data_IF_671284444099
#
_entry.id   IF_671284444099
#
_cell.length_a   1.000
_cell.length_b   1.000
_cell.length_c   1.000
_cell.angle_alpha   90.00
_cell.angle_beta   90.00
_cell.angle_gamma   90.00
#
_symmetry.space_group_name_H-M   'P 1'
#
loop_
_entity.id
_entity.type
_entity.pdbx_description
1 polymer ?
#
# COMPACT_ATOMS: atom_id res chain seq x y z
N UNK A 1 3.98 9.21 11.34
CA UNK A 1 3.56 10.76 11.38
C UNK A 1 4.92 12.00 11.19
N UNK A 2 4.42 11.33 12.86
CA UNK A 2 5.15 12.92 12.93
C UNK A 2 6.64 12.89 12.47
N UNK A 3 7.67 12.09 12.45
CA UNK A 3 9.02 12.02 12.04
C UNK A 3 8.96 12.44 11.02
N UNK A 4 7.98 11.70 9.77
CA UNK A 4 8.12 12.30 8.12
C UNK A 4 8.25 14.03 8.07
N UNK A 5 6.96 14.28 9.07
CA UNK A 5 6.44 15.92 8.66
C UNK A 5 8.30 16.54 9.33
N UNK A 6 8.68 16.27 10.43
CA UNK A 6 9.59 16.39 10.90
C UNK A 6 10.90 16.61 9.60
N UNK A 7 11.09 15.59 8.91
CA UNK A 7 12.36 15.00 8.20
C UNK A 7 11.69 16.07 6.87
N UNK A 8 10.37 15.88 6.27
CA UNK A 8 9.97 16.99 5.48
C UNK A 8 10.05 18.84 5.65
N UNK A 9 9.99 18.99 6.90
CA UNK A 9 10.41 20.46 7.61
C UNK A 9 11.68 20.37 7.68
N UNK A 10 12.46 19.91 8.32
CA UNK A 10 14.08 20.10 7.77
C UNK A 10 14.75 20.41 6.65
N UNK A 11 14.25 19.36 5.43
CA UNK A 11 15.03 19.26 4.30
C UNK A 11 14.08 19.31 3.74
N UNK A 12 13.65 20.86 3.00
CA UNK A 12 12.82 21.48 2.39
C UNK A 12 13.15 20.34 0.57
N UNK A 13 14.31 20.14 0.23
CA UNK A 13 14.65 19.35 -0.85
C UNK A 13 13.94 18.20 -1.20
N UNK A 14 13.72 17.34 -0.14
CA UNK A 14 13.01 16.08 0.02
C UNK A 14 11.50 16.32 -0.53
N UNK A 15 11.39 15.13 -1.24
CA UNK A 15 9.79 15.38 -1.48
C UNK A 15 8.99 13.88 -0.88
N UNK A 16 7.61 13.86 -0.56
CA UNK A 16 6.64 12.93 -0.46
C UNK A 16 5.68 12.84 -1.02
N UNK A 17 5.50 11.69 -1.91
CA UNK A 17 4.67 10.73 -2.42
C UNK A 17 3.82 9.93 -1.71
N UNK A 18 2.42 10.95 -1.23
CA UNK A 18 1.86 9.40 0.08
C UNK A 18 0.19 8.80 -0.45
N UNK A 19 0.40 8.03 -0.92
CA UNK A 19 -1.26 7.13 -0.55
C UNK A 19 -1.99 6.73 0.31
N UNK A 20 -0.88 6.69 1.08
CA UNK A 20 -1.61 6.22 2.57
C UNK A 20 -1.14 6.71 3.76
N UNK A 21 -2.08 7.25 4.79
CA UNK A 21 -1.61 7.92 5.86
C UNK A 21 -2.21 7.25 7.21
N UNK A 22 -1.76 7.55 8.37
CA UNK A 22 -2.08 7.21 9.35
C UNK A 22 -2.18 8.70 10.52
N UNK A 23 -3.59 9.01 10.71
CA UNK A 23 -4.92 8.54 10.44
C UNK A 23 -5.23 8.92 9.04
N UNK A 24 -6.07 7.84 8.38
CA UNK A 24 -6.54 8.01 6.84
C UNK A 24 -7.77 8.43 7.00
N UNK A 25 -8.46 10.07 6.36
CA UNK A 25 -7.39 10.68 6.08
C UNK A 25 -6.55 11.67 7.05
N UNK A 26 -5.12 11.59 6.29
CA UNK A 26 -4.67 12.72 8.05
C UNK A 26 -5.60 14.00 8.59
N UNK A 27 -5.43 14.34 10.05
CA UNK A 27 -6.17 15.20 10.55
C UNK A 27 -6.24 16.27 9.77
N UNK A 28 -6.70 16.71 10.71
CA UNK A 28 -7.46 18.51 9.42
C UNK A 28 -6.47 19.66 10.01
N UNK A 29 -5.98 19.26 10.76
CA UNK A 29 -4.35 20.01 11.35
C UNK A 29 -2.77 19.89 11.34
N UNK A 30 -3.23 18.57 10.48
CA UNK A 30 -2.02 17.82 10.09
C UNK A 30 -0.92 19.26 8.86
N UNK A 31 0.36 18.93 9.76
CA UNK A 31 1.14 19.89 8.29
C UNK A 31 0.70 19.13 6.91
N UNK A 32 0.56 18.40 6.67
CA UNK A 32 1.14 17.34 5.42
C UNK A 32 -0.42 18.07 3.95
N UNK A 33 -1.33 18.51 4.47
CA UNK A 33 -2.04 19.11 3.89
C UNK A 33 -1.62 20.33 3.35
N UNK A 34 -0.34 21.70 3.55
CA UNK A 34 0.34 22.02 3.42
C UNK A 34 1.77 22.41 3.36
N UNK A 35 2.46 21.45 3.85
CA UNK A 35 3.80 21.10 3.30
C UNK A 35 4.12 21.21 1.48
N UNK A 36 4.52 22.37 0.98
CA UNK A 36 4.83 22.31 -0.54
C UNK A 36 5.68 20.96 -1.29
N UNK A 37 6.44 20.32 -0.45
CA UNK A 37 6.91 19.26 -0.84
C UNK A 37 6.34 18.07 -0.43
N UNK A 38 4.94 17.87 -0.12
CA UNK A 38 4.21 16.78 -0.09
C UNK A 38 2.85 16.88 -0.90
N UNK A 39 2.75 15.80 -1.25
CA UNK A 39 1.84 15.02 -2.54
C UNK A 39 0.92 14.14 -1.99
N UNK A 40 -0.17 14.33 -1.88
CA UNK A 40 -1.11 13.20 -1.19
C UNK A 40 -2.28 12.61 -2.51
N UNK A 41 -2.23 11.24 -2.58
CA UNK A 41 -3.54 10.72 -3.35
C UNK A 41 -4.35 10.10 -2.40
N UNK A 42 -5.25 9.79 -2.56
CA UNK A 42 -6.80 9.56 -2.10
C UNK A 42 -6.94 7.82 -1.90
N UNK A 43 -5.87 7.37 -1.60
CA UNK A 43 -5.21 5.99 -1.63
C UNK A 43 -6.03 5.05 -2.48
N UNK A 44 -5.40 5.47 -3.43
CA UNK A 44 -5.66 4.97 -5.49
C UNK A 44 -4.71 4.30 -6.26
N UNK A 45 -3.64 3.85 -4.95
CA UNK A 45 -2.16 3.56 -5.80
C UNK A 45 -2.23 1.46 -5.75
N UNK A 46 -3.35 1.79 -5.12
CA UNK A 46 -3.57 -0.60 -5.02
C UNK A 46 -4.79 -0.19 -6.04
N UNK A 47 -4.60 -1.86 -5.61
CA UNK A 47 -5.69 -2.31 -7.16
C UNK A 47 -7.44 -1.99 -6.92
N UNK A 48 -7.42 -1.69 -8.06
CA UNK A 48 -9.00 -0.69 -8.13
C UNK A 48 -9.93 -1.26 -9.31
N UNK A 49 -11.08 -1.19 -9.21
CA UNK A 49 -11.70 -1.51 -10.02
C UNK A 49 -11.73 -3.14 -10.65
N UNK A 50 -11.23 -2.78 -12.07
CA UNK A 50 -11.01 -4.06 -12.97
C UNK A 50 -9.97 -4.73 -12.06
N UNK A 51 -9.06 -4.20 -11.25
CA UNK A 51 -7.55 -4.80 -10.82
C UNK A 51 -8.36 -5.88 -9.72
N UNK A 52 -9.33 -5.28 -9.04
CA UNK A 52 -10.30 -6.06 -8.11
C UNK A 52 -10.82 -7.22 -8.32
N UNK A 53 -11.55 -7.23 -9.37
CA UNK A 53 -12.34 -8.51 -10.10
C UNK A 53 -10.66 -9.53 -10.64
N UNK A 54 -9.61 -9.04 -10.68
CA UNK A 54 -8.81 -9.87 -11.30
C UNK A 54 -8.18 -10.46 -10.14
N UNK A 55 -7.95 -9.88 -9.11
CA UNK A 55 -7.58 -10.88 -7.73
C UNK A 55 -8.14 -11.62 -7.52
N UNK A 56 -9.93 -11.36 -7.59
CA UNK A 56 -10.82 -12.10 -7.28
C UNK A 56 -10.91 -13.25 -8.51
N UNK A 57 -10.71 -13.00 -9.99
CA UNK A 57 -10.33 -14.66 -10.40
C UNK A 57 -8.88 -15.10 -9.92
N UNK A 58 -7.75 -14.39 -9.71
CA UNK A 58 -6.59 -15.08 -9.03
C UNK A 58 -6.86 -16.13 -7.68
N UNK A 59 -8.20 -15.29 -6.86
CA UNK A 59 -8.25 -16.43 -6.05
C UNK A 59 -9.00 -17.63 -5.73
N UNK A 60 -10.13 -17.53 -6.81
CA UNK A 60 -10.59 -18.34 -7.04
C UNK A 60 -9.90 -19.86 -7.80
N UNK A 61 -9.05 -19.04 -8.51
CA UNK A 61 -8.29 -20.00 -9.43
C UNK A 61 -7.27 -21.10 -8.08
N UNK A 62 -6.67 -20.72 -7.42
CA UNK A 62 -5.65 -20.74 -6.21
C UNK A 62 -6.79 -21.69 -5.43
N UNK A 63 -7.93 -21.18 -4.85
CA UNK A 63 -9.22 -21.84 -4.34
C UNK A 63 -8.96 -23.46 -4.86
N UNK A 64 -9.52 -23.10 -6.25
CA UNK A 64 -10.12 -24.45 -7.08
C UNK A 64 -8.20 -25.77 -7.09
N UNK A 65 -7.39 -24.83 -7.17
CA UNK A 65 -6.35 -25.88 -7.33
C UNK A 65 -5.92 -26.44 -5.99
N UNK A 66 -6.24 -25.57 -4.83
CA UNK A 66 -5.75 -26.06 -3.22
C UNK A 66 -6.92 -27.00 -3.06
N UNK A 67 -8.33 -27.06 -3.63
CA UNK A 67 -9.34 -28.07 -3.20
C UNK A 67 -9.33 -29.49 -3.74
N UNK A 68 -8.33 -28.83 -5.00
CA UNK A 68 -7.87 -30.42 -5.97
C UNK A 68 -7.02 -31.05 -5.63
N UNK A 69 -6.17 -30.35 -4.84
CA UNK A 69 -4.46 -31.22 -3.84
C UNK A 69 -3.75 -30.80 -5.24
N UNK A 70 -4.07 -30.20 -6.04
CA UNK A 70 -2.92 -29.19 -7.14
C UNK A 70 -1.71 -28.24 -6.21
N UNK A 71 -0.51 -28.38 -6.82
CA UNK A 71 -0.12 -27.16 -6.10
C UNK A 71 -0.55 -25.87 -6.58
N UNK A 72 -0.50 -25.07 -5.34
CA UNK A 72 -0.78 -23.22 -5.81
C UNK A 72 0.16 -22.83 -6.32
N UNK A 73 -0.49 -22.06 -7.51
CA UNK A 73 0.42 -20.86 -8.06
C UNK A 73 1.38 -19.66 -7.11
N UNK A 74 0.59 -19.35 -6.30
CA UNK A 74 1.05 -18.23 -5.49
C UNK A 74 0.91 -17.99 -3.81
N UNK A 75 1.41 -19.61 -4.39
CA UNK A 75 1.38 -19.71 -2.43
C UNK A 75 2.79 -18.96 -1.68
N UNK A 76 2.18 -18.28 -0.55
CA UNK A 76 3.11 -17.85 0.19
C UNK A 76 4.08 -19.12 0.98
N UNK A 77 4.99 -18.67 1.13
CA UNK A 77 5.85 -20.19 1.53
C UNK A 77 6.73 -19.64 3.03
N UNK A 78 6.99 -20.13 4.01
CA UNK A 78 7.71 -19.30 4.91
C UNK A 78 9.07 -18.73 4.70
N UNK A 79 9.76 -19.43 3.38
CA UNK A 79 10.92 -18.69 3.16
C UNK A 79 10.54 -17.41 2.58
N UNK A 80 9.41 -17.08 1.84
CA UNK A 80 9.31 -15.62 1.33
C UNK A 80 8.95 -14.77 2.60
N UNK A 81 8.63 -15.17 3.41
CA UNK A 81 8.54 -14.39 4.19
C UNK A 81 9.65 -13.85 5.24
N UNK A 82 11.02 -14.36 5.03
CA UNK A 82 12.07 -13.57 5.37
C UNK A 82 12.01 -12.44 4.68
N UNK A 83 11.77 -12.36 3.57
CA UNK A 83 12.66 -11.26 2.34
C UNK A 83 11.47 -10.35 1.77
N UNK A 84 9.98 -10.48 2.51
CA UNK A 84 9.47 -9.72 1.84
C UNK A 84 8.94 -9.16 3.22
N UNK A 85 9.01 -7.65 3.09
CA UNK A 85 8.46 -6.26 3.86
C UNK A 85 6.66 -6.35 3.51
#
# INVERSE_FOLDING_TARGET
EADLIRALTEEPARTAVLDVTWPEPPLPESPLWSLPNVFLTPHIAGSMQRETARMGAFMEREFSLFLTGKPCRYEVTEEMLKTRA
#
